data_IF_499011849539
#
_entry.id   IF_499011849539
#
_cell.length_a   1.000
_cell.length_b   1.000
_cell.length_c   1.000
_cell.angle_alpha   90.00
_cell.angle_beta   90.00
_cell.angle_gamma   90.00
#
_symmetry.space_group_name_H-M   'P 1'
#
loop_
_entity.id
_entity.type
_entity.pdbx_description
1 polymer ?
#
# COMPACT_ATOMS: atom_id res chain seq x y z
N UNK A 1 -14.89 25.07 13.40
CA UNK A 1 -15.29 23.44 12.76
C UNK A 1 -15.15 22.59 14.23
N UNK A 2 -16.23 22.31 14.68
CA UNK A 2 -15.73 20.97 15.77
C UNK A 2 -14.93 19.86 15.26
N UNK A 3 -13.32 19.43 15.70
CA UNK A 3 -13.17 18.39 15.22
C UNK A 3 -14.26 17.00 15.16
N UNK A 4 -13.29 16.30 14.10
CA UNK A 4 -13.92 14.92 13.72
C UNK A 4 -12.88 13.50 14.42
N UNK A 5 -14.16 13.65 15.65
CA UNK A 5 -13.29 12.16 16.87
C UNK A 5 -13.81 11.32 15.91
N UNK A 6 -12.73 10.13 16.47
CA UNK A 6 -12.83 8.78 15.89
C UNK A 6 -12.97 8.24 17.00
N UNK A 7 -14.05 7.21 17.01
CA UNK A 7 -14.56 6.28 18.34
C UNK A 7 -13.79 4.88 17.73
N UNK A 8 -13.45 4.16 18.71
CA UNK A 8 -13.28 3.25 19.01
C UNK A 8 -13.90 2.26 19.51
N UNK A 9 -14.57 1.42 19.00
CA UNK A 9 -15.30 0.54 19.40
C UNK A 9 -15.57 -0.93 19.24
N UNK A 10 -15.04 -2.14 20.53
CA UNK A 10 -15.04 -3.44 20.07
C UNK A 10 -14.11 -3.21 19.28
N UNK A 11 -12.69 -2.80 18.89
CA UNK A 11 -11.44 -3.45 18.30
C UNK A 11 -11.40 -3.05 16.20
N UNK A 12 -12.45 -1.64 16.60
CA UNK A 12 -13.23 -1.25 15.31
C UNK A 12 -12.88 0.49 15.38
N UNK A 13 -12.37 0.93 14.40
CA UNK A 13 -12.20 2.40 14.37
C UNK A 13 -13.36 2.84 13.51
N UNK A 14 -14.18 3.72 14.16
CA UNK A 14 -15.59 4.11 13.13
C UNK A 14 -14.91 5.42 13.20
N UNK A 15 -15.37 6.70 12.33
CA UNK A 15 -16.12 7.94 12.76
C UNK A 15 -17.32 8.32 13.52
N UNK A 16 -16.65 9.47 14.77
CA UNK A 16 -17.89 9.86 14.95
C UNK A 16 -19.12 9.72 14.56
N UNK A 17 -20.39 9.54 15.24
CA UNK A 17 -21.90 10.37 14.90
C UNK A 17 -22.50 9.01 13.01
N UNK A 18 -21.25 8.33 13.04
CA UNK A 18 -21.91 7.30 12.04
C UNK A 18 -22.34 6.20 12.69
N UNK A 19 -23.82 5.83 12.81
CA UNK A 19 -24.62 4.69 13.29
C UNK A 19 -24.11 3.06 12.06
N UNK A 20 -24.19 2.28 12.52
CA UNK A 20 -24.13 1.12 11.44
C UNK A 20 -24.88 0.80 10.45
N UNK A 21 -25.91 1.70 10.44
CA UNK A 21 -27.09 2.05 9.16
C UNK A 21 -26.12 2.55 8.39
N UNK A 22 -26.06 2.98 7.28
CA UNK A 22 -25.08 3.04 5.84
C UNK A 22 -26.36 4.56 5.79
N UNK A 23 -26.00 5.65 5.55
CA UNK A 23 -27.04 6.60 4.89
C UNK A 23 -28.02 5.87 3.74
N UNK A 24 -28.77 5.84 3.23
CA UNK A 24 -29.46 5.32 2.29
C UNK A 24 -28.94 6.84 0.93
N UNK A 25 -27.70 6.46 0.39
CA UNK A 25 -27.37 7.21 -0.95
C UNK A 25 -28.51 7.50 -1.95
N UNK A 26 -28.77 8.02 -2.37
CA UNK A 26 -28.80 9.12 -4.00
C UNK A 26 -28.45 7.84 -4.64
N UNK A 27 -29.25 7.16 -5.86
CA UNK A 27 -28.98 5.85 -6.29
C UNK A 27 -27.81 6.17 -6.88
N UNK A 28 -27.71 7.34 -7.84
CA UNK A 28 -26.40 8.09 -8.49
C UNK A 28 -25.45 7.85 -7.53
N UNK A 29 -25.12 8.15 -6.31
CA UNK A 29 -23.93 7.59 -5.30
C UNK A 29 -24.13 6.59 -4.90
N UNK A 30 -25.19 6.32 -4.79
CA UNK A 30 -24.96 4.25 -4.49
C UNK A 30 -24.22 3.50 -5.52
N UNK A 31 -24.39 3.73 -6.95
CA UNK A 31 -24.12 3.23 -8.04
C UNK A 31 -22.49 3.54 -8.11
N UNK A 32 -22.41 4.85 -8.11
CA UNK A 32 -20.81 5.58 -7.99
C UNK A 32 -20.13 4.79 -7.00
N UNK A 33 -20.31 4.44 -5.43
CA UNK A 33 -20.02 3.89 -4.61
C UNK A 33 -19.94 2.03 -4.90
N UNK A 34 -20.63 1.46 -5.55
CA UNK A 34 -20.88 0.32 -6.01
C UNK A 34 -19.53 -0.27 -7.40
N UNK A 35 -19.54 1.11 -7.80
CA UNK A 35 -18.60 0.97 -9.40
C UNK A 35 -17.50 1.19 -8.74
N UNK A 36 -16.81 2.14 -7.71
CA UNK A 36 -15.95 2.65 -7.35
C UNK A 36 -15.12 0.59 -6.42
N UNK A 37 -16.49 0.95 -5.58
CA UNK A 37 -15.86 -0.61 -5.15
C UNK A 37 -15.51 -1.59 -6.18
N UNK A 38 -16.13 -2.04 -7.02
CA UNK A 38 -15.89 -3.38 -7.85
C UNK A 38 -14.50 -3.01 -8.64
N UNK A 39 -14.77 -1.73 -9.05
CA UNK A 39 -12.85 -1.04 -9.31
C UNK A 39 -11.93 -1.13 -7.63
N UNK A 40 -12.13 -1.30 -7.20
CA UNK A 40 -10.91 -1.10 -5.85
C UNK A 40 -10.95 -3.25 -6.08
N UNK A 41 -12.27 -3.87 -5.73
CA UNK A 41 -11.79 -4.99 -5.80
C UNK A 41 -11.43 -5.40 -6.87
N UNK A 42 -11.43 -5.53 -8.13
CA UNK A 42 -10.93 -6.23 -9.58
C UNK A 42 -10.19 -5.92 -10.42
N UNK A 43 -10.05 -4.13 -9.84
CA UNK A 43 -8.72 -3.55 -10.79
C UNK A 43 -7.25 -4.14 -10.27
N UNK A 44 -7.37 -4.31 -9.20
CA UNK A 44 -6.01 -5.61 -8.32
C UNK A 44 -5.50 -6.19 -8.82
N UNK A 45 -6.45 -7.86 -9.04
CA UNK A 45 -6.64 -8.70 -9.96
C UNK A 45 -6.22 -8.43 -10.87
N UNK A 46 -6.53 -8.18 -11.85
CA UNK A 46 -6.21 -7.33 -13.68
C UNK A 46 -5.07 -6.83 -13.80
N UNK A 47 -4.48 -5.67 -12.68
CA UNK A 47 -3.76 -5.28 -12.68
C UNK A 47 -2.57 -6.56 -12.72
N UNK A 48 -2.69 -7.09 -11.75
CA UNK A 48 -1.49 -8.52 -11.76
C UNK A 48 -1.48 -9.07 -12.71
N UNK A 49 -3.05 -9.14 -13.20
CA UNK A 49 -2.60 -10.35 -14.66
C UNK A 49 -2.02 -9.90 -15.48
N UNK A 50 -1.80 -8.41 -15.77
CA UNK A 50 -1.23 -7.69 -17.02
C UNK A 50 0.75 -7.67 -16.70
N UNK A 51 0.87 -7.91 -15.18
CA UNK A 51 2.15 -7.29 -14.67
C UNK A 51 2.43 -8.81 -14.90
N UNK A 52 1.74 -9.77 -14.93
CA UNK A 52 2.38 -11.29 -15.39
C UNK A 52 1.93 -11.51 -16.48
N UNK A 53 1.60 -10.90 -17.23
CA UNK A 53 1.56 -11.14 -19.03
C UNK A 53 3.14 -10.35 -19.66
N UNK A 54 2.82 -9.17 -18.83
CA UNK A 54 4.42 -8.63 -18.97
C UNK A 54 5.50 -9.98 -18.66
N UNK A 55 5.31 -10.56 -18.12
CA UNK A 55 6.80 -11.52 -17.31
C UNK A 55 6.73 -12.29 -17.68
N UNK A 56 7.85 -12.92 -19.20
CA UNK A 56 7.85 -14.23 -19.88
C UNK A 56 8.35 -15.26 -18.75
N UNK A 57 7.93 -16.47 -18.41
CA UNK A 57 8.27 -17.36 -17.93
C UNK A 57 7.80 -17.05 -16.60
N UNK A 58 6.90 -16.61 -15.82
CA UNK A 58 6.68 -16.03 -14.75
C UNK A 58 6.60 -17.18 -13.79
N UNK A 59 5.74 -18.83 -14.69
CA UNK A 59 5.86 -19.34 -13.31
C UNK A 59 7.09 -20.48 -12.91
N UNK A 60 8.39 -20.07 -13.84
CA UNK A 60 9.86 -20.74 -13.21
C UNK A 60 10.04 -20.53 -12.13
N UNK A 61 10.90 -21.33 -11.43
CA UNK A 61 11.29 -20.82 -10.34
C UNK A 61 12.69 -19.69 -10.05
N UNK A 62 12.99 -19.78 -11.62
CA UNK A 62 14.07 -18.42 -11.76
C UNK A 62 13.32 -17.05 -12.20
N UNK A 63 12.05 -16.75 -12.26
CA UNK A 63 11.00 -15.73 -12.51
C UNK A 63 10.24 -14.98 -11.56
N UNK A 64 10.41 -16.46 -10.37
CA UNK A 64 9.23 -16.20 -9.19
C UNK A 64 9.60 -14.83 -8.34
N UNK A 65 10.51 -14.53 -7.99
CA UNK A 65 11.32 -13.25 -7.73
C UNK A 65 11.78 -11.98 -8.50
N UNK A 66 10.61 -12.30 -9.68
CA UNK A 66 11.38 -10.90 -11.08
C UNK A 66 9.82 -10.09 -10.40
N UNK A 67 10.63 -8.71 -10.66
CA UNK A 67 9.42 -7.62 -10.49
C UNK A 67 8.11 -7.75 -10.61
N UNK A 68 7.89 -8.31 -12.10
CA UNK A 68 6.37 -8.21 -12.51
C UNK A 68 5.26 -9.47 -11.66
N UNK A 69 6.38 -10.14 -11.53
CA UNK A 69 5.54 -11.42 -10.60
C UNK A 69 5.36 -10.40 -9.34
N UNK A 70 6.37 -9.74 -8.71
CA UNK A 70 6.55 -9.42 -7.75
C UNK A 70 4.83 -8.18 -7.47
N UNK A 71 5.00 -7.22 -8.32
CA UNK A 71 4.08 -6.19 -8.54
C UNK A 71 2.66 -7.31 -9.03
N UNK A 72 2.78 -8.44 -9.54
CA UNK A 72 1.18 -9.08 -9.44
C UNK A 72 0.99 -9.69 -7.78
N UNK A 73 1.85 -9.95 -7.22
CA UNK A 73 1.50 -10.71 -5.40
C UNK A 73 1.54 -9.04 -5.38
N UNK A 74 1.71 -8.10 -5.34
CA UNK A 74 1.39 -6.94 -4.41
C UNK A 74 -0.19 -6.32 -4.39
N UNK A 75 -0.11 -6.59 -6.24
CA UNK A 75 -1.74 -6.45 -6.25
C UNK A 75 -2.53 -6.89 -5.68
N UNK A 76 -2.34 -8.55 -5.75
CA UNK A 76 -3.34 -9.61 -5.32
C UNK A 76 -3.08 -8.91 -3.76
N UNK A 77 -2.47 -8.51 -3.43
CA UNK A 77 -2.30 -8.37 -1.84
C UNK A 77 -3.38 -6.69 -1.55
N UNK A 78 -2.99 -6.33 -2.35
CA UNK A 78 -4.24 -4.61 -2.63
C UNK A 78 -5.58 -4.97 -2.30
N UNK A 79 -6.02 -6.08 -3.20
CA UNK A 79 -7.51 -7.05 -3.29
C UNK A 79 -7.78 -7.05 -2.28
N UNK A 80 -6.62 -7.91 -2.07
CA UNK A 80 -7.32 -8.88 -0.41
C UNK A 80 -7.97 -8.10 0.77
N UNK A 81 -6.91 -6.66 0.96
CA UNK A 81 -7.05 -6.04 1.78
C UNK A 81 -8.18 -4.93 1.27
N UNK A 82 -8.42 -4.89 0.27
CA UNK A 82 -8.88 -3.74 0.16
C UNK A 82 -11.11 -4.63 0.41
N UNK A 83 -10.86 -5.94 -0.22
CA UNK A 83 -11.88 -7.01 -0.03
C UNK A 83 -12.32 -6.72 1.82
N UNK A 84 -11.31 -7.30 2.50
CA UNK A 84 -11.97 -7.30 3.90
C UNK A 84 -11.92 -6.23 4.54
N UNK A 85 -11.35 -4.58 3.74
CA UNK A 85 -12.08 -3.69 4.57
C UNK A 85 -13.51 -3.42 4.06
N UNK A 86 -13.62 -3.79 2.95
CA UNK A 86 -15.10 -3.94 2.06
C UNK A 86 -16.11 -4.95 3.21
N UNK A 87 -16.14 -5.66 3.70
CA UNK A 87 -16.44 -6.62 4.43
C UNK A 87 -16.56 -6.17 5.63
N UNK A 88 -15.81 -6.01 6.03
CA UNK A 88 -15.88 -5.06 7.94
C UNK A 88 -16.59 -3.81 7.27
N UNK A 89 -17.35 -2.81 6.64
CA UNK A 89 -18.11 -1.87 6.07
C UNK A 89 -16.77 -0.96 6.61
N UNK A 90 -16.01 -0.83 5.95
CA UNK A 90 -14.38 -0.11 6.02
C UNK A 90 -13.92 0.26 7.47
N UNK A 91 -14.50 -0.76 8.35
CA UNK A 91 -13.97 -0.45 9.72
C UNK A 91 -12.21 -0.93 9.81
N UNK A 92 -11.18 -0.54 10.24
CA UNK A 92 -9.81 -0.80 10.50
C UNK A 92 -10.26 -1.55 11.52
N UNK A 93 -9.59 -2.55 11.66
CA UNK A 93 -9.52 -4.02 12.94
C UNK A 93 -8.49 -4.46 12.75
N UNK A 94 -8.02 -5.27 13.87
CA UNK A 94 -6.60 -5.81 13.96
C UNK A 94 -6.72 -7.24 12.81
N UNK A 95 -7.90 -7.88 12.42
CA UNK A 95 -7.15 -8.48 11.04
C UNK A 95 -6.87 -7.76 9.74
N UNK A 96 -7.27 -6.41 9.75
CA UNK A 96 -7.17 -5.42 9.16
C UNK A 96 -5.43 -5.11 8.85
N UNK A 97 -5.44 -5.05 9.65
CA UNK A 97 -3.52 -4.73 10.22
C UNK A 97 -2.85 -6.12 10.16
N UNK A 98 -3.14 -7.18 10.62
CA UNK A 98 -2.73 -8.26 9.86
C UNK A 98 -2.43 -8.73 8.50
N UNK A 99 -3.44 -8.27 7.88
CA UNK A 99 -3.35 -8.63 6.30
C UNK A 99 -2.63 -7.31 5.64
N UNK A 100 -2.54 -6.11 6.22
CA UNK A 100 -1.48 -5.11 6.04
C UNK A 100 -0.13 -5.45 5.74
N UNK A 101 0.02 -5.96 7.30
CA UNK A 101 1.33 -6.50 7.52
C UNK A 101 1.97 -7.67 6.29
N UNK A 102 0.73 -8.29 5.99
CA UNK A 102 1.09 -9.43 4.69
C UNK A 102 1.56 -9.51 3.44
N UNK A 103 0.51 -7.78 2.89
CA UNK A 103 1.11 -7.00 2.31
C UNK A 103 2.60 -5.99 2.35
N UNK A 104 2.42 -5.78 3.67
CA UNK A 104 3.81 -4.82 3.63
C UNK A 104 5.01 -5.89 3.80
N UNK A 105 4.86 -7.21 3.58
CA UNK A 105 6.20 -7.87 3.95
C UNK A 105 6.60 -8.29 2.14
N UNK A 106 5.55 -8.21 1.06
CA UNK A 106 5.94 -8.25 -0.26
C UNK A 106 6.45 -7.04 -0.64
N UNK A 107 6.64 -5.99 0.23
CA UNK A 107 7.08 -4.92 -0.35
C UNK A 107 8.39 -5.10 0.21
N UNK A 108 8.32 -5.28 1.70
CA UNK A 108 9.71 -5.52 1.98
C UNK A 108 10.90 -6.12 1.32
N UNK A 109 9.94 -7.40 0.74
CA UNK A 109 10.84 -8.26 -0.09
C UNK A 109 11.38 -7.43 -1.36
N UNK A 110 9.98 -6.43 -1.90
CA UNK A 110 10.49 -6.20 -3.44
C UNK A 110 11.66 -4.90 -2.91
N UNK A 111 11.89 -3.96 -1.99
CA UNK A 111 12.91 -2.83 -2.14
C UNK A 111 14.41 -3.32 -1.81
N UNK A 112 14.36 -4.98 -0.54
CA UNK A 112 15.57 -5.53 -0.56
C UNK A 112 16.18 -6.15 -1.49
N UNK A 113 15.23 -6.61 -2.67
CA UNK A 113 15.75 -6.85 -4.25
C UNK A 113 16.27 -6.26 -4.76
N UNK A 114 15.37 -4.82 -4.99
CA UNK A 114 15.86 -3.55 -5.58
C UNK A 114 17.23 -3.23 -5.00
N UNK A 115 17.65 -3.24 -4.14
CA UNK A 115 18.97 -3.08 -3.39
C UNK A 115 20.26 -3.94 -4.27
N UNK A 116 19.29 -5.01 -4.75
CA UNK A 116 20.58 -6.51 -5.16
C UNK A 116 20.76 -7.00 -3.86
N UNK A 117 19.70 -7.22 -2.77
CA UNK A 117 20.01 -8.45 -2.11
C UNK A 117 19.78 -9.98 -2.40
N UNK A 118 20.51 -11.42 -1.91
CA UNK A 118 20.26 -11.99 -2.44
C UNK A 118 18.61 -12.09 -1.82
N UNK A 119 18.04 -13.35 -2.66
CA UNK A 119 16.85 -13.59 -2.15
C UNK A 119 16.46 -14.40 -0.86
N UNK A 120 17.28 -15.23 -0.33
CA UNK A 120 17.86 -15.57 1.17
C UNK A 120 17.61 -14.49 2.43
N UNK A 121 17.95 -13.41 1.71
CA UNK A 121 18.45 -12.12 2.89
C UNK A 121 17.07 -11.39 2.71
N UNK A 122 16.89 -11.08 1.58
CA UNK A 122 15.41 -10.28 1.51
C UNK A 122 14.20 -11.34 1.70
N UNK A 123 14.47 -12.68 1.69
CA UNK A 123 13.23 -13.39 2.73
C UNK A 123 13.31 -13.48 4.11
N UNK A 124 14.74 -13.43 4.25
CA UNK A 124 15.00 -13.20 6.05
C UNK A 124 14.87 -11.77 6.47
N UNK A 125 15.00 -10.94 5.79
CA UNK A 125 14.45 -9.51 6.31
C UNK A 125 12.96 -9.05 6.36
N UNK A 126 12.35 -9.53 5.11
CA UNK A 126 10.78 -9.54 5.03
C UNK A 126 10.21 -10.47 6.16
N UNK A 127 10.33 -11.50 6.43
CA UNK A 127 9.81 -12.44 7.86
C UNK A 127 10.03 -11.65 8.84
N UNK A 128 11.31 -10.93 9.43
CA UNK A 128 11.74 -10.30 10.75
C UNK A 128 11.24 -8.82 10.68
N UNK A 129 10.64 -8.49 9.71
CA UNK A 129 10.03 -6.99 9.57
C UNK A 129 8.37 -7.25 9.98
N UNK A 130 7.91 -8.50 9.45
CA UNK A 130 6.59 -8.96 9.39
C UNK A 130 6.33 -9.62 11.00
N UNK A 131 7.29 -10.47 11.34
CA UNK A 131 7.12 -10.85 12.87
C UNK A 131 6.90 -9.80 13.64
N UNK A 132 7.69 -8.72 13.67
CA UNK A 132 7.73 -7.68 14.78
C UNK A 132 6.65 -6.90 14.28
N UNK A 133 6.13 -6.32 13.64
CA UNK A 133 4.73 -6.05 13.35
C UNK A 133 3.54 -6.95 13.69
N UNK A 134 3.31 -8.16 13.60
CA UNK A 134 2.65 -9.26 14.24
C UNK A 134 2.76 -9.00 15.48
N UNK A 135 4.01 -9.14 16.26
CA UNK A 135 4.10 -9.00 17.40
C UNK A 135 3.72 -7.47 18.71
N UNK A 136 3.62 -7.08 17.59
CA UNK A 136 2.96 -5.34 18.03
C UNK A 136 1.52 -5.56 17.74
N UNK A 137 0.73 -6.03 16.59
CA UNK A 137 -0.50 -6.34 16.59
C UNK A 137 -1.13 -6.99 17.28
N UNK A 138 -0.63 -8.00 17.91
CA UNK A 138 -0.98 -9.30 18.66
C UNK A 138 -0.99 -9.05 20.27
N UNK A 139 0.01 -7.95 20.41
CA UNK A 139 0.48 -7.77 21.77
C UNK A 139 -0.26 -6.37 22.65
N UNK A 140 -0.17 -5.48 21.77
CA UNK A 140 -0.67 -4.27 22.08
C UNK A 140 -2.02 -4.22 22.16
N UNK A 141 -2.12 -3.62 24.07
CA UNK A 141 -3.77 -3.58 24.33
C UNK A 141 -4.32 -2.55 23.71
N UNK A 142 -3.97 -1.93 23.20
CA UNK A 142 -4.82 -0.48 22.76
C UNK A 142 -4.88 -0.59 21.76
N UNK A 143 -5.45 -0.78 20.39
CA UNK A 143 -5.69 -0.47 18.95
C UNK A 143 -4.84 1.09 18.66
N UNK A 144 -5.20 1.95 19.28
CA UNK A 144 -4.67 3.50 18.90
C UNK A 144 -3.29 2.63 19.07
N UNK A 145 -2.22 2.19 19.82
CA UNK A 145 -1.18 2.18 19.53
C UNK A 145 -0.43 0.89 17.98
N UNK A 146 -1.35 -0.02 18.34
CA UNK A 146 -1.35 -0.40 16.69
C UNK A 146 -1.30 0.11 15.74
N UNK A 147 -2.29 1.05 15.70
CA UNK A 147 -2.55 1.79 14.15
C UNK A 147 -0.97 2.57 14.62
N UNK A 148 -0.96 3.26 15.60
CA UNK A 148 -0.11 4.29 15.74
C UNK A 148 1.69 3.69 14.94
N UNK A 149 2.31 2.34 15.86
CA UNK A 149 2.95 1.68 15.28
C UNK A 149 3.49 1.15 14.04
N UNK A 150 2.43 0.32 13.34
CA UNK A 150 1.82 0.22 12.28
C UNK A 150 2.05 0.98 11.05
N UNK A 151 1.41 2.05 11.72
CA UNK A 151 1.41 3.22 9.93
C UNK A 151 2.77 3.55 10.03
N UNK A 152 2.96 3.97 10.76
CA UNK A 152 4.68 4.81 10.73
C UNK A 152 5.74 3.44 10.23
N UNK A 153 5.74 2.24 10.82
CA UNK A 153 6.82 1.44 10.25
C UNK A 153 6.03 0.73 8.75
N UNK A 154 5.00 1.06 8.72
CA UNK A 154 4.61 0.52 7.43
C UNK A 154 4.80 1.69 5.78
N UNK A 155 4.11 2.51 6.91
CA UNK A 155 4.02 3.82 5.62
C UNK A 155 5.52 3.82 4.96
N UNK A 156 6.42 4.11 6.16
CA UNK A 156 7.81 4.28 5.84
C UNK A 156 8.21 3.06 4.95
N UNK A 157 8.08 2.06 4.92
CA UNK A 157 7.76 1.00 3.61
C UNK A 157 7.58 1.68 2.48
N UNK A 158 6.17 1.96 2.52
CA UNK A 158 5.92 2.69 1.22
C UNK A 158 6.72 3.67 0.25
N UNK A 159 7.35 4.78 1.45
CA UNK A 159 8.03 5.71 0.89
C UNK A 159 9.40 5.24 0.70
N UNK A 160 9.38 4.08 1.15
CA UNK A 160 11.35 3.66 0.46
C UNK A 160 11.02 3.00 -0.65
N UNK A 161 10.08 2.61 -1.21
CA UNK A 161 9.68 2.00 -2.72
C UNK A 161 9.96 2.88 -3.45
N UNK A 162 9.51 3.91 -3.30
CA UNK A 162 8.93 5.19 -4.24
C UNK A 162 10.66 6.18 -4.31
N UNK A 163 11.38 6.35 -3.01
CA UNK A 163 12.56 6.77 -2.75
C UNK A 163 13.40 6.08 -3.68
N UNK A 164 13.98 4.71 -3.60
CA UNK A 164 14.42 4.15 -4.18
C UNK A 164 14.25 3.83 -5.77
N UNK A 165 12.92 3.83 -6.62
CA UNK A 165 12.68 4.07 -7.86
C UNK A 165 12.64 5.38 -8.20
N UNK A 166 12.36 6.59 -7.77
CA UNK A 166 13.05 7.29 -7.95
C UNK A 166 14.75 8.04 -8.03
N UNK A 167 15.39 7.01 -7.33
CA UNK A 167 17.06 7.17 -7.26
C UNK A 167 17.01 6.83 -8.46
N UNK A 168 16.35 5.38 -8.86
CA UNK A 168 16.76 4.85 -10.24
C UNK A 168 16.24 5.05 -11.56
N UNK A 169 15.46 6.60 -11.34
CA UNK A 169 15.18 7.45 -12.99
C UNK A 169 14.16 6.82 -13.13
N UNK A 170 13.35 5.50 -12.21
CA UNK A 170 11.91 4.75 -13.26
C UNK A 170 10.88 5.24 -12.85
N UNK A 171 10.52 6.88 -13.18
CA UNK A 171 9.32 7.46 -13.19
C UNK A 171 8.23 7.12 -13.14
N UNK A 172 8.21 5.87 -14.41
CA UNK A 172 6.72 5.50 -14.23
C UNK A 172 6.20 4.53 -12.57
N UNK A 173 7.33 2.91 -12.46
CA UNK A 173 7.32 3.04 -10.85
C UNK A 173 7.44 3.89 -10.44
N UNK A 174 8.05 4.95 -9.63
CA UNK A 174 7.68 5.79 -9.25
C UNK A 174 6.45 6.73 -8.97
N UNK A 175 5.66 6.87 -10.07
CA UNK A 175 4.73 7.66 -9.77
C UNK A 175 3.60 6.43 -9.48
N UNK A 176 3.55 5.36 -9.57
CA UNK A 176 2.65 4.08 -9.24
C UNK A 176 2.68 3.91 -7.48
N UNK A 177 4.01 4.01 -7.26
CA UNK A 177 4.07 3.96 -5.75
C UNK A 177 4.12 5.87 -5.20
N UNK A 178 4.12 6.23 -5.64
CA UNK A 178 3.51 7.67 -4.67
C UNK A 178 1.61 7.50 -5.30
N UNK A 179 1.31 7.28 -6.12
CA UNK A 179 -0.41 6.79 -5.90
C UNK A 179 -0.21 5.42 -4.65
N UNK A 180 0.44 4.89 -4.93
CA UNK A 180 0.07 3.34 -3.25
C UNK A 180 0.15 4.26 -2.27
N UNK A 181 0.95 5.17 -2.04
CA UNK A 181 1.42 6.31 -0.44
C UNK A 181 0.05 6.46 -0.28
N UNK A 182 -0.38 7.66 -1.42
CA UNK A 182 -1.62 8.25 -1.57
C UNK A 182 -2.67 7.35 -1.32
N UNK A 183 -2.82 6.58 -1.67
CA UNK A 183 -3.77 5.57 -1.56
C UNK A 183 -4.40 4.93 0.14
N UNK A 184 -2.91 4.40 0.60
CA UNK A 184 -2.75 3.93 2.22
C UNK A 184 -3.51 4.52 3.18
N UNK A 185 -2.51 6.65 2.92
CA UNK A 185 -3.30 7.42 3.80
C UNK A 185 -4.54 7.78 3.64
N UNK A 186 -4.83 7.43 2.63
CA UNK A 186 -6.70 7.62 2.62
C UNK A 186 -7.29 6.22 2.80
N UNK A 187 -7.04 5.51 3.22
CA UNK A 187 -7.97 4.51 3.43
C UNK A 187 -7.60 4.57 4.69
N UNK A 188 -6.37 4.80 5.69
CA UNK A 188 -6.29 4.48 7.58
C UNK A 188 -6.58 5.95 7.47
N UNK A 189 -7.59 6.81 7.31
CA UNK A 189 -7.98 7.87 7.56
C UNK A 189 -9.17 8.13 7.18
N UNK A 190 -9.85 7.58 6.57
CA UNK A 190 -11.16 8.16 6.45
C UNK A 190 -11.23 10.11 6.01
N UNK A 191 -10.08 10.42 6.05
CA UNK A 191 -10.36 11.83 6.10
C UNK A 191 -11.17 12.75 4.96
N UNK A 192 -11.32 11.66 3.87
CA UNK A 192 -12.27 12.28 2.48
C UNK A 192 -13.48 12.48 2.80
N UNK A 193 -13.92 12.01 3.82
CA UNK A 193 -15.73 11.99 4.00
C UNK A 193 -16.31 13.61 4.03
N UNK A 194 -15.25 14.07 4.08
CA UNK A 194 -15.39 15.78 3.79
C UNK A 194 -14.22 16.84 3.30
N UNK A 195 -13.71 16.14 2.17
CA UNK A 195 -13.26 17.27 1.00
C UNK A 195 -14.56 17.75 0.02
N UNK A 196 -15.34 18.87 0.67
CA UNK A 196 -16.40 19.55 0.09
C UNK A 196 -16.79 19.36 -1.58
N UNK A 197 -15.82 19.02 -2.56
CA UNK A 197 -15.72 18.90 -3.80
C UNK A 197 -15.43 17.76 -4.42
N UNK A 198 -15.34 16.66 -3.46
CA UNK A 198 -14.78 15.58 -4.15
C UNK A 198 -14.90 14.31 -3.24
N UNK A 199 -16.08 12.85 -3.32
CA UNK A 199 -16.46 12.00 -2.61
C UNK A 199 -14.79 11.28 -2.39
N UNK A 200 -14.87 10.98 -1.27
CA UNK A 200 -14.19 10.04 -0.72
C UNK A 200 -13.50 8.61 -1.38
N UNK A 201 -14.15 8.23 -2.36
CA UNK A 201 -14.44 6.96 -3.08
C UNK A 201 -13.98 7.54 -4.08
N UNK A 202 -14.18 8.98 -4.49
CA UNK A 202 -13.48 9.35 -5.58
C UNK A 202 -11.92 9.40 -5.51
N UNK A 203 -11.68 9.88 -4.53
CA UNK A 203 -10.17 10.16 -4.16
C UNK A 203 -9.19 8.60 -3.84
N UNK A 204 -10.14 7.71 -3.44
CA UNK A 204 -9.68 6.50 -3.42
C UNK A 204 -9.24 5.77 -4.87
N UNK A 205 -10.16 5.72 -5.85
CA UNK A 205 -10.39 5.35 -6.62
C UNK A 205 -9.14 5.86 -7.59
N UNK A 206 -8.53 7.28 -7.37
CA UNK A 206 -7.59 7.74 -8.14
C UNK A 206 -6.64 7.51 -7.82
N UNK A 207 -6.12 7.58 -5.97
CA UNK A 207 -4.88 7.16 -5.73
C UNK A 207 -4.67 5.82 -6.29
N UNK A 208 -5.78 4.37 -6.13
CA UNK A 208 -5.46 2.92 -6.83
C UNK A 208 -5.00 3.21 -8.10
N UNK A 209 -5.92 3.89 -9.18
CA UNK A 209 -5.57 4.44 -10.77
C UNK A 209 -4.14 4.74 -11.01
N UNK A 210 -4.26 5.63 -10.07
CA UNK A 210 -2.45 6.31 -9.67
C UNK A 210 -1.62 5.29 -9.37
N UNK A 211 -2.04 4.35 -8.68
CA UNK A 211 -1.21 3.00 -8.11
C UNK A 211 -0.83 1.84 -9.29
N UNK A 212 -2.33 1.80 -9.85
CA UNK A 212 -2.45 0.65 -10.69
C UNK A 212 -1.86 0.55 -12.03
N UNK A 213 -2.13 1.60 -12.66
CA UNK A 213 -2.01 2.13 -14.15
C UNK A 213 -0.33 2.27 -14.49
N UNK A 214 -0.12 3.40 -13.73
CA UNK A 214 1.67 3.11 -13.88
C UNK A 214 2.43 2.75 -13.13
N UNK A 215 2.46 1.83 -12.45
CA UNK A 215 2.71 0.34 -11.91
C UNK A 215 3.38 -0.57 -12.98
N UNK A 216 2.09 -0.89 -13.86
CA UNK A 216 1.77 -1.44 -14.70
C UNK A 216 2.63 -1.32 -16.12
N UNK A 217 2.46 0.55 -16.56
CA UNK A 217 2.73 0.83 -17.69
C UNK A 217 4.83 0.49 -17.43
N UNK A 218 5.08 1.00 -16.58
CA UNK A 218 6.56 0.81 -15.85
C UNK A 218 6.92 -0.94 -15.80
N UNK A 219 6.18 -1.91 -15.46
CA UNK A 219 6.97 -3.12 -15.92
C UNK A 219 6.35 -3.37 -17.44
N UNK A 220 5.82 -2.94 -18.08
CA UNK A 220 5.39 -2.96 -19.36
C UNK A 220 6.74 -2.65 -20.46
N UNK A 221 7.09 -1.20 -19.87
CA UNK A 221 8.37 -0.59 -20.32
C UNK A 221 9.50 -1.18 -20.01
N UNK A 222 10.02 -1.81 -19.22
CA UNK A 222 11.04 -2.36 -18.76
C UNK A 222 10.58 -3.49 -19.60
N UNK A 223 9.89 -4.19 -20.23
CA UNK A 223 9.86 -5.32 -21.11
C UNK A 223 10.78 -4.62 -22.34
N UNK A 224 10.48 -3.23 -22.92
CA UNK A 224 11.00 -2.93 -24.15
C UNK A 224 12.46 -2.70 -24.20
N UNK A 225 13.14 -2.66 -23.16
CA UNK A 225 14.39 -1.86 -23.00
C UNK A 225 14.92 -3.17 -23.53
N UNK A 226 14.93 -4.45 -23.15
CA UNK A 226 16.19 -5.81 -23.18
C UNK A 226 15.61 -7.30 -23.71
N UNK A 227 14.05 -7.08 -23.91
CA UNK A 227 13.44 -8.23 -24.72
C UNK A 227 13.22 -9.33 -23.93
N UNK A 228 13.55 -9.35 -22.45
CA UNK A 228 12.44 -9.73 -21.35
C UNK A 228 12.69 -8.15 -20.17
N UNK A 229 11.54 -8.50 -19.21
CA UNK A 229 11.18 -7.23 -18.45
C UNK A 229 12.93 -7.65 -17.05
N UNK A 230 13.55 -6.76 -17.09
CA UNK A 230 14.92 -6.95 -15.90
C UNK A 230 14.15 -7.33 -14.52
N UNK A 231 14.84 -8.60 -14.65
CA UNK A 231 14.22 -8.90 -13.09
C UNK A 231 14.45 -7.85 -11.52
N UNK A 232 15.49 -6.81 -11.88
CA UNK A 232 15.21 -5.82 -11.02
C UNK A 232 15.06 -4.35 -11.61
N UNK A 233 14.19 -3.42 -11.48
CA UNK A 233 14.16 -1.99 -11.96
C UNK A 233 15.77 -1.04 -11.66
N UNK A 234 16.16 -1.41 -10.44
CA UNK A 234 18.01 -1.12 -10.21
C UNK A 234 18.58 -0.95 -11.05
N UNK A 235 18.60 -2.59 -12.10
CA UNK A 235 20.00 -3.02 -12.94
C UNK A 235 20.70 -2.08 -13.29
N UNK A 236 22.22 -1.74 -12.91
CA UNK A 236 23.15 -0.99 -13.10
C UNK A 236 23.30 0.05 -11.95
N UNK A 237 22.40 0.30 -11.14
CA UNK A 237 22.27 1.18 -10.12
C UNK A 237 23.07 0.84 -8.31
N UNK A 238 24.09 1.12 -8.46
CA UNK A 238 24.31 0.75 -7.34
C UNK A 238 24.00 1.83 -5.66
N UNK A 239 23.43 1.79 -4.79
CA UNK A 239 22.86 2.44 -3.99
C UNK A 239 24.26 2.36 -2.17
N UNK A 240 24.56 3.15 -2.15
CA UNK A 240 25.82 3.44 -1.08
C UNK A 240 24.70 2.89 0.09
N UNK A 241 25.25 2.40 0.77
CA UNK A 241 25.25 2.27 2.28
C UNK A 241 24.77 3.55 3.34
N UNK A 242 25.58 4.61 3.06
CA UNK A 242 25.20 6.01 3.64
C UNK A 242 23.92 6.98 3.13
N UNK A 243 23.40 6.68 1.60
CA UNK A 243 22.02 7.01 1.21
C UNK A 243 21.12 6.04 1.20
N UNK A 244 21.28 4.89 1.12
CA UNK A 244 20.13 3.65 2.08
C UNK A 244 19.45 4.13 3.25
N UNK A 245 20.97 4.37 3.92
CA UNK A 245 20.43 5.15 5.74
C UNK A 245 19.70 6.60 5.91
N UNK A 246 20.05 7.30 4.95
CA UNK A 246 19.33 8.54 4.84
C UNK A 246 17.67 8.66 3.86
N UNK A 247 17.48 7.31 3.33
CA UNK A 247 16.11 7.29 2.73
C UNK A 247 15.42 6.32 3.91
N UNK A 248 16.10 5.63 4.36
CA UNK A 248 15.25 4.95 6.11
C UNK A 248 15.04 5.85 6.77
N UNK A 249 16.01 7.19 7.30
CA UNK A 249 15.59 8.23 8.02
C UNK A 249 14.69 8.97 7.51
N UNK A 250 14.75 9.46 6.22
CA UNK A 250 13.42 10.18 5.75
C UNK A 250 12.27 9.09 5.89
N UNK A 251 11.51 8.35 5.14
CA UNK A 251 10.68 7.78 5.04
C UNK A 251 10.33 7.31 6.59
N UNK A 252 10.73 6.94 7.58
CA UNK A 252 10.35 7.11 9.08
C UNK A 252 10.23 8.26 9.59
N UNK A 253 10.53 9.58 9.13
CA UNK A 253 10.28 10.91 9.19
C UNK A 253 8.93 11.76 9.13
N UNK A 254 9.13 11.20 7.33
CA UNK A 254 7.74 11.76 6.88
C UNK A 254 6.52 10.68 6.93
N UNK A 255 6.60 9.38 7.71
CA UNK A 255 5.48 8.68 7.97
C UNK A 255 5.35 9.34 9.13
N UNK A 256 5.90 9.54 10.50
CA UNK A 256 5.74 9.64 11.96
C UNK A 256 4.98 10.57 11.45
N UNK A 257 5.24 12.16 10.70
CA UNK A 257 5.00 13.22 11.13
C UNK A 257 3.46 13.30 10.39
N UNK A 258 3.31 12.75 9.35
CA UNK A 258 2.03 12.38 8.92
C UNK A 258 1.29 11.62 9.32
N UNK A 259 2.01 10.24 10.43
CA UNK A 259 0.76 9.89 11.03
C UNK A 259 0.28 10.68 12.57
N UNK A 260 1.26 11.68 13.32
CA UNK A 260 0.94 12.25 14.21
C UNK A 260 0.48 13.22 13.62
N UNK A 261 0.23 14.03 12.41
CA UNK A 261 -0.63 14.98 12.20
C UNK A 261 -1.94 14.79 12.11
N UNK A 262 -2.08 13.64 11.69
CA UNK A 262 -3.68 12.89 11.49
C UNK A 262 -3.63 12.35 13.09
N UNK A 263 -3.41 11.78 13.69
CA UNK A 263 -3.82 11.77 14.71
C UNK A 263 -4.18 12.69 15.64
N UNK A 264 -3.38 13.81 15.71
CA UNK A 264 -3.92 15.02 16.13
C UNK A 264 -5.20 16.03 15.75
N UNK A 265 -5.34 15.88 14.35
CA UNK A 265 -6.56 16.22 13.64
C UNK A 265 -7.57 15.76 14.02
N UNK A 266 -7.57 14.09 14.03
CA UNK A 266 -8.45 13.10 14.38
C UNK A 266 -9.16 13.11 16.33
N UNK A 267 -7.94 13.33 16.85
CA UNK A 267 -8.33 13.30 18.59
C UNK A 267 -9.08 14.74 18.97
#
# INVERSE_FOLDING_TARGET
>A
MAPTKLLIYNDTIFPLGTPPNWPILPPHQQHVAEAMLAITIAGPPIAGVFALLATKRWWTPAKAFSWGVLSAIWFLTIGIVGYAVYLQDGATSRLTFILAVAHGQVEVLMWFLLLSASVPRALAASWIWGFVLYLVILTAQEMSTVFIVVAIIAGANDFMITALLLYGKRYKLAIGAVGHILSAVLIFTRFVKWIPIVPYEAVVFIGLWLNLGPTVAGVMALRGEDGEAPNNPLQGVKVPPGILLRFVVLALIGTTTITLLLAYVIG
#
